data_IF_548898600652
#
_entry.id   IF_548898600652
#
_cell.length_a   1.000
_cell.length_b   1.000
_cell.length_c   1.000
_cell.angle_alpha   90.00
_cell.angle_beta   90.00
_cell.angle_gamma   90.00
#
_symmetry.space_group_name_H-M   'P 1'
#
loop_
_entity.id
_entity.type
_entity.pdbx_description
1 polymer ?
#
# COMPACT_ATOMS: atom_id res chain seq x y z
N UNK A 1 41.42 25.85 -3.90
CA UNK A 1 40.69 24.93 -2.74
C UNK A 1 42.00 24.02 -1.81
N UNK A 2 42.69 23.56 -3.11
CA UNK A 2 44.14 23.04 -2.43
C UNK A 2 44.82 23.56 -1.32
N UNK A 3 45.57 24.89 -1.40
CA UNK A 3 46.26 26.02 -0.90
C UNK A 3 45.29 26.24 0.73
N UNK A 4 44.35 26.45 -0.27
CA UNK A 4 43.11 26.83 1.14
C UNK A 4 43.10 26.03 2.31
N UNK A 5 42.61 24.56 2.00
CA UNK A 5 43.02 23.19 2.98
C UNK A 5 44.20 23.29 3.30
N UNK A 6 45.78 23.23 2.63
CA UNK A 6 46.89 23.48 2.98
C UNK A 6 46.99 23.93 4.48
N UNK A 7 46.53 25.54 4.53
CA UNK A 7 46.49 26.67 5.19
C UNK A 7 45.99 26.78 6.27
N UNK A 8 44.49 25.92 6.54
CA UNK A 8 43.62 25.53 7.29
C UNK A 8 44.16 24.24 8.30
N UNK A 9 45.07 23.41 7.17
CA UNK A 9 46.25 21.87 8.18
C UNK A 9 47.03 22.50 9.33
N UNK A 10 47.55 23.55 8.71
CA UNK A 10 49.03 24.16 9.08
C UNK A 10 48.34 24.83 10.89
N UNK A 11 47.17 26.07 10.42
CA UNK A 11 46.78 26.40 11.54
C UNK A 11 46.17 25.37 12.70
N UNK A 12 45.46 24.27 12.17
CA UNK A 12 45.07 23.40 13.14
C UNK A 12 46.26 22.96 14.17
N UNK A 13 47.74 22.54 13.11
CA UNK A 13 48.35 21.84 13.80
C UNK A 13 49.40 23.10 14.76
N UNK A 14 49.01 24.01 14.24
CA UNK A 14 49.89 25.22 15.52
C UNK A 14 48.80 25.67 16.26
N UNK A 15 47.56 25.50 16.04
CA UNK A 15 46.82 25.35 17.79
C UNK A 15 46.71 24.34 18.38
N UNK A 16 47.00 23.12 17.87
CA UNK A 16 47.05 21.94 18.74
C UNK A 16 48.75 22.18 19.23
N UNK A 17 49.43 22.87 18.62
CA UNK A 17 50.69 22.18 19.65
C UNK A 17 50.51 23.50 20.66
N UNK A 18 49.81 24.92 20.48
CA UNK A 18 50.16 25.74 21.29
C UNK A 18 48.75 25.35 22.42
N UNK A 19 48.05 24.57 22.40
CA UNK A 19 47.22 23.72 23.45
C UNK A 19 48.37 23.03 24.16
N UNK A 20 48.88 22.31 23.38
CA UNK A 20 49.70 21.14 24.27
C UNK A 20 50.63 22.05 25.26
N UNK A 21 51.38 23.46 24.95
CA UNK A 21 52.39 23.82 25.93
C UNK A 21 50.73 24.15 27.09
N UNK A 22 50.11 24.53 27.22
CA UNK A 22 49.60 24.78 28.62
C UNK A 22 49.83 26.13 28.71
N UNK A 23 50.39 27.42 28.06
CA UNK A 23 51.54 28.33 28.77
C UNK A 23 50.08 29.32 28.43
N UNK A 24 49.66 30.30 29.86
CA UNK A 24 49.03 31.46 30.19
C UNK A 24 49.33 32.33 29.26
N UNK A 25 50.43 32.57 28.28
CA UNK A 25 50.88 33.55 27.53
C UNK A 25 50.17 33.79 26.39
N UNK A 26 49.89 32.35 25.98
CA UNK A 26 48.89 31.71 24.78
C UNK A 26 47.95 31.74 24.10
N UNK A 27 46.94 32.20 25.34
CA UNK A 27 45.41 32.17 25.50
C UNK A 27 44.98 33.17 24.30
N UNK A 28 45.88 34.14 24.16
CA UNK A 28 45.36 35.15 23.04
C UNK A 28 45.37 34.38 21.92
N UNK A 29 46.58 34.15 21.24
CA UNK A 29 46.91 33.39 19.78
C UNK A 29 46.07 32.00 19.89
N UNK A 30 45.23 31.13 21.00
CA UNK A 30 45.00 30.10 21.03
C UNK A 30 43.25 30.70 20.41
N UNK A 31 43.01 31.69 20.80
CA UNK A 31 41.59 31.92 20.84
C UNK A 31 41.68 33.00 19.25
N UNK A 32 42.59 33.32 18.84
CA UNK A 32 42.50 33.86 17.30
C UNK A 32 42.41 32.81 16.43
N UNK A 33 43.37 32.08 16.27
CA UNK A 33 43.43 30.70 15.78
C UNK A 33 42.23 29.95 15.92
N UNK A 34 41.36 29.88 16.72
CA UNK A 34 40.13 28.85 16.60
C UNK A 34 39.30 29.82 16.18
N UNK A 35 39.29 30.86 16.70
CA UNK A 35 38.20 31.74 15.69
C UNK A 35 38.76 32.03 13.90
N UNK A 36 39.76 31.59 13.38
CA UNK A 36 40.71 31.34 12.17
C UNK A 36 39.68 30.13 11.89
N UNK A 37 39.78 29.41 12.14
CA UNK A 37 39.56 27.69 11.99
C UNK A 37 38.38 27.78 12.02
N UNK A 38 37.06 28.59 12.74
CA UNK A 38 35.55 28.53 13.01
C UNK A 38 35.34 29.16 11.45
N UNK A 39 35.89 30.42 11.33
CA UNK A 39 35.56 30.93 9.68
C UNK A 39 36.33 30.72 8.94
N UNK A 40 37.36 29.85 8.67
CA UNK A 40 37.85 29.20 7.61
C UNK A 40 36.90 27.63 7.06
N UNK A 41 36.02 27.23 8.76
CA UNK A 41 35.19 26.42 8.59
C UNK A 41 34.03 26.47 7.70
N UNK A 42 33.35 27.74 8.35
CA UNK A 42 32.64 28.10 7.85
C UNK A 42 32.46 28.27 6.08
N UNK A 43 33.32 29.03 5.84
CA UNK A 43 33.61 29.27 4.21
C UNK A 43 33.85 27.91 3.76
N UNK A 44 34.38 26.78 4.32
CA UNK A 44 34.10 25.43 4.00
C UNK A 44 32.76 25.17 3.31
N UNK A 45 32.19 25.01 4.40
CA UNK A 45 30.54 24.74 4.45
C UNK A 45 29.82 25.40 2.95
N UNK A 46 29.79 26.86 3.29
CA UNK A 46 29.55 27.51 2.22
C UNK A 46 30.06 27.02 0.65
N UNK A 47 31.17 26.72 0.56
CA UNK A 47 31.99 26.13 -0.43
C UNK A 47 30.91 24.64 -0.54
N UNK A 48 30.91 24.21 0.21
CA UNK A 48 30.52 22.79 0.11
C UNK A 48 29.12 22.81 -0.71
N UNK A 49 28.18 23.52 -0.04
CA UNK A 49 26.66 23.95 -0.44
C UNK A 49 26.61 24.59 -1.62
N UNK A 50 27.66 25.39 -1.93
CA UNK A 50 27.40 25.71 -3.13
C UNK A 50 27.48 24.61 -4.24
N UNK A 51 28.55 24.04 -3.95
CA UNK A 51 28.91 22.66 -4.84
C UNK A 51 27.47 21.95 -4.97
N UNK A 52 26.84 21.93 -3.70
CA UNK A 52 25.77 20.94 -3.91
C UNK A 52 24.88 21.35 -4.64
N UNK A 53 24.67 23.56 -4.52
CA UNK A 53 23.35 23.46 -4.81
C UNK A 53 23.38 23.46 -6.85
N UNK A 54 24.61 24.37 -7.53
CA UNK A 54 25.12 24.06 -8.88
C UNK A 54 24.21 22.35 -9.73
N UNK A 55 24.28 21.78 -8.41
CA UNK A 55 23.86 20.42 -9.73
C UNK A 55 22.59 19.97 -8.62
N UNK A 56 21.56 21.06 -8.28
CA UNK A 56 20.40 21.03 -7.44
C UNK A 56 19.17 21.13 -7.94
N UNK A 57 19.17 21.87 -9.76
CA UNK A 57 18.44 21.85 -10.46
C UNK A 57 17.41 20.92 -10.41
N UNK A 58 16.10 21.16 -9.95
CA UNK A 58 14.89 20.19 -10.54
C UNK A 58 14.62 19.92 -11.68
N UNK A 59 14.39 18.06 -11.84
CA UNK A 59 14.43 17.46 -13.10
C UNK A 59 13.22 16.98 -12.88
N UNK A 60 12.54 16.69 -14.48
CA UNK A 60 11.02 15.76 -14.52
C UNK A 60 11.10 14.00 -14.39
N UNK A 61 11.30 13.42 -13.66
CA UNK A 61 11.28 12.10 -13.04
C UNK A 61 10.54 11.34 -14.30
N UNK A 62 9.54 11.91 -14.92
CA UNK A 62 8.58 10.96 -15.32
C UNK A 62 9.17 10.62 -16.89
N UNK A 63 10.48 11.77 -17.85
CA UNK A 63 11.32 10.98 -18.74
C UNK A 63 12.11 10.02 -18.22
N UNK A 64 12.22 9.73 -17.06
CA UNK A 64 13.07 9.15 -17.04
C UNK A 64 12.63 7.21 -16.40
N UNK A 65 11.48 7.45 -15.58
CA UNK A 65 10.51 6.66 -15.32
C UNK A 65 10.02 5.84 -16.89
N UNK A 66 9.66 6.35 -17.43
CA UNK A 66 9.14 5.85 -18.81
C UNK A 66 9.82 5.18 -19.65
N UNK A 67 11.35 5.86 -19.55
CA UNK A 67 12.17 5.59 -20.70
C UNK A 67 13.40 4.25 -20.09
N UNK A 68 12.94 4.24 -18.98
CA UNK A 68 13.50 2.97 -17.74
C UNK A 68 14.84 3.42 -17.85
N UNK A 69 15.13 4.57 -17.79
CA UNK A 69 16.91 4.98 -17.64
C UNK A 69 17.32 5.72 -16.56
N UNK A 70 18.42 5.63 -16.07
CA UNK A 70 19.00 5.93 -15.34
C UNK A 70 18.76 7.24 -14.40
N UNK A 71 18.91 7.37 -13.68
CA UNK A 71 18.48 9.08 -12.63
C UNK A 71 19.95 9.37 -12.63
N UNK A 72 20.31 11.02 -12.94
CA UNK A 72 21.18 11.41 -13.35
C UNK A 72 21.99 11.47 -11.76
N UNK A 73 23.12 11.12 -11.80
CA UNK A 73 24.06 11.25 -10.43
C UNK A 73 25.29 12.11 -10.56
N UNK A 74 26.11 12.86 -9.34
CA UNK A 74 26.82 13.62 -9.22
C UNK A 74 28.23 13.52 -10.25
N UNK A 75 29.06 13.65 -10.92
CA UNK A 75 30.06 13.27 -11.62
C UNK A 75 30.79 12.98 -10.40
N UNK A 76 31.68 12.26 -11.00
CA UNK A 76 32.81 11.63 -10.00
C UNK A 76 34.25 12.77 -9.76
N UNK A 77 34.45 13.53 -10.26
CA UNK A 77 35.29 14.49 -10.33
C UNK A 77 34.66 15.54 -8.93
N UNK A 78 33.51 15.73 -8.96
CA UNK A 78 32.26 16.39 -7.85
C UNK A 78 32.41 15.95 -6.98
N UNK A 79 31.80 14.67 -6.90
CA UNK A 79 31.86 13.45 -5.75
C UNK A 79 33.29 13.29 -4.88
N UNK A 80 34.94 13.30 -5.67
CA UNK A 80 35.50 13.20 -5.47
C UNK A 80 35.80 14.67 -4.24
N UNK A 81 35.74 15.90 -5.08
CA UNK A 81 36.22 17.03 -4.44
C UNK A 81 35.35 17.70 -2.88
N UNK A 82 33.87 16.78 -3.34
CA UNK A 82 32.65 17.12 -2.15
C UNK A 82 33.13 16.45 -1.06
N UNK A 83 34.13 14.64 -1.05
CA UNK A 83 34.34 14.01 0.06
C UNK A 83 35.75 14.45 0.80
N UNK A 84 36.31 15.43 -0.42
CA UNK A 84 37.78 16.19 0.33
C UNK A 84 37.48 16.97 0.93
N UNK A 85 36.04 17.66 1.15
CA UNK A 85 35.60 19.36 1.78
C UNK A 85 35.47 18.69 3.24
N UNK A 86 34.44 17.43 2.76
CA UNK A 86 33.86 16.65 4.20
C UNK A 86 34.84 16.11 4.67
N UNK A 87 35.94 15.73 4.69
CA UNK A 87 37.41 14.91 5.50
C UNK A 87 38.09 15.90 6.28
N UNK A 88 37.88 17.11 5.29
CA UNK A 88 38.41 18.24 5.93
C UNK A 88 37.89 18.81 7.52
N UNK A 89 36.36 19.55 7.06
CA UNK A 89 35.71 19.60 8.09
C UNK A 89 35.54 18.74 9.24
N UNK A 90 35.15 17.56 8.93
CA UNK A 90 35.51 16.05 9.88
C UNK A 90 36.41 16.70 10.85
N UNK A 91 37.68 16.73 10.36
CA UNK A 91 38.82 16.91 10.97
C UNK A 91 38.79 18.00 11.82
N UNK A 92 37.74 19.16 11.82
CA UNK A 92 38.31 20.18 12.59
C UNK A 92 36.94 20.24 13.05
N UNK A 93 36.04 19.57 13.26
CA UNK A 93 34.85 19.36 14.00
C UNK A 93 34.97 18.39 14.61
N UNK A 94 35.73 17.13 15.02
CA UNK A 94 35.78 15.95 15.34
C UNK A 94 35.57 16.31 16.97
N UNK A 95 35.00 16.84 18.03
CA UNK A 95 35.02 16.95 19.26
C UNK A 95 33.58 17.05 19.68
N UNK A 96 32.62 17.04 18.90
CA UNK A 96 31.35 16.58 19.70
C UNK A 96 30.56 15.54 19.08
N UNK A 97 29.84 15.44 19.98
CA UNK A 97 29.07 14.27 20.27
C UNK A 97 28.51 13.73 19.07
N UNK A 98 28.77 12.11 18.54
CA UNK A 98 28.50 11.10 17.26
C UNK A 98 27.18 10.89 17.24
N UNK A 99 26.16 12.01 18.01
CA UNK A 99 24.92 11.36 17.60
C UNK A 99 23.95 12.53 16.21
N UNK A 100 24.72 13.93 16.43
CA UNK A 100 24.09 14.75 15.03
C UNK A 100 24.74 14.55 14.17
N UNK A 101 24.33 15.22 12.72
CA UNK A 101 24.66 15.42 11.09
C UNK A 101 26.01 16.25 11.19
N UNK A 102 27.29 16.14 10.55
CA UNK A 102 28.04 16.85 10.40
C UNK A 102 27.36 18.14 9.56
N UNK A 103 28.01 19.70 9.56
CA UNK A 103 27.83 20.70 8.95
C UNK A 103 27.39 20.37 7.54
N UNK A 104 28.63 19.76 6.40
CA UNK A 104 28.61 18.75 5.80
C UNK A 104 27.43 18.25 5.37
N UNK A 105 27.29 17.29 5.63
CA UNK A 105 25.85 16.63 5.44
C UNK A 105 24.32 16.87 5.81
N UNK A 106 24.30 17.68 6.89
CA UNK A 106 23.39 18.89 6.78
C UNK A 106 23.19 19.64 5.83
N UNK A 107 24.53 20.39 4.96
CA UNK A 107 24.03 20.88 3.96
C UNK A 107 23.64 20.26 2.57
N UNK A 108 24.23 19.36 2.61
CA UNK A 108 24.13 17.87 1.63
C UNK A 108 22.33 17.96 1.57
N UNK A 109 21.90 17.24 3.05
CA UNK A 109 20.87 17.19 2.77
C UNK A 109 19.75 18.14 2.90
N UNK A 110 20.27 19.62 2.84
CA UNK A 110 19.23 20.42 2.59
C UNK A 110 19.35 20.54 0.73
N UNK A 111 20.40 20.57 0.22
CA UNK A 111 19.96 21.24 -1.17
C UNK A 111 19.72 19.64 -1.74
N UNK A 112 20.39 18.90 -1.25
CA UNK A 112 19.62 17.57 -2.35
C UNK A 112 18.35 17.13 -2.14
N UNK A 113 18.13 17.57 -0.76
CA UNK A 113 15.98 17.08 -0.10
C UNK A 113 15.45 17.91 -0.93
N UNK A 114 16.16 19.16 -0.87
CA UNK A 114 15.06 20.21 -1.79
C UNK A 114 14.67 19.76 -3.32
N UNK A 115 16.27 19.41 -4.14
CA UNK A 115 16.46 19.42 -5.24
C UNK A 115 15.28 17.69 -5.22
N UNK A 116 15.04 16.99 -4.46
CA UNK A 116 14.00 15.54 -4.94
C UNK A 116 12.64 16.07 -4.78
N UNK A 117 12.72 16.66 -3.56
CA UNK A 117 11.07 17.45 -3.23
C UNK A 117 10.44 17.84 -4.31
N UNK A 118 11.20 18.65 -4.85
CA UNK A 118 10.72 19.67 -6.18
C UNK A 118 10.81 18.86 -7.53
N UNK A 119 11.62 18.12 -7.63
CA UNK A 119 11.89 16.76 -9.06
C UNK A 119 10.30 16.24 -8.67
N UNK A 120 10.14 15.75 -7.55
CA UNK A 120 8.97 14.70 -7.36
C UNK A 120 7.20 15.28 -7.28
N UNK A 121 7.22 16.78 -7.58
CA UNK A 121 6.03 17.42 -7.05
C UNK A 121 5.15 16.89 -8.44
N UNK A 122 5.25 17.17 -9.39
CA UNK A 122 4.45 16.88 -10.26
C UNK A 122 3.97 15.50 -10.36
N UNK A 123 5.07 14.54 -10.01
CA UNK A 123 4.00 13.30 -10.00
C UNK A 123 3.17 12.85 -8.82
N UNK A 124 3.77 13.50 -7.38
CA UNK A 124 2.78 13.71 -6.39
C UNK A 124 1.43 14.66 -6.93
N UNK A 125 1.54 15.69 -7.66
CA UNK A 125 -0.09 16.08 -7.97
C UNK A 125 -1.04 15.24 -9.03
N UNK A 126 -0.06 14.59 -9.56
CA UNK A 126 -0.35 13.52 -11.01
C UNK A 126 -0.89 12.45 -10.33
N UNK A 127 -0.74 12.11 -9.13
CA UNK A 127 -1.45 10.79 -8.24
C UNK A 127 -2.44 11.60 -7.68
N UNK A 128 -2.43 12.45 -7.38
CA UNK A 128 -4.08 13.53 -6.80
C UNK A 128 -4.94 13.51 -7.79
N UNK A 129 -4.69 14.12 -8.78
CA UNK A 129 -5.24 14.19 -9.88
C UNK A 129 -6.41 12.97 -10.44
N UNK A 130 -5.77 12.30 -10.74
CA UNK A 130 -5.88 10.64 -11.28
C UNK A 130 -6.60 9.56 -10.79
N UNK A 131 -6.83 10.32 -9.52
CA UNK A 131 -7.50 10.14 -8.10
C UNK A 131 -9.04 10.03 -8.32
N UNK A 132 -9.18 11.06 -9.25
CA UNK A 132 -10.54 11.51 -9.50
C UNK A 132 -11.11 10.57 -10.30
N UNK A 133 -12.48 10.41 -10.39
CA UNK A 133 -12.78 9.78 -11.54
C UNK A 133 -13.42 10.54 -12.76
N UNK A 134 -12.77 9.98 -13.79
CA UNK A 134 -13.12 9.55 -15.24
C UNK A 134 -13.76 8.66 -15.77
N UNK A 135 -15.59 8.80 -15.96
CA UNK A 135 -16.12 7.54 -16.02
C UNK A 135 -17.54 7.75 -15.28
N UNK A 136 -17.89 8.52 -14.44
CA UNK A 136 -19.02 8.68 -14.13
C UNK A 136 -18.62 8.18 -12.56
N UNK A 137 -19.79 8.99 -11.58
CA UNK A 137 -20.00 8.39 -10.06
C UNK A 137 -20.17 6.94 -9.76
N UNK A 138 -20.48 6.22 -10.72
CA UNK A 138 -20.68 4.97 -10.10
C UNK A 138 -19.45 3.99 -11.09
N UNK A 139 -18.39 5.07 -11.42
CA UNK A 139 -17.19 3.36 -11.98
C UNK A 139 -16.19 2.65 -11.36
N UNK A 140 -16.02 2.03 -11.39
CA UNK A 140 -15.16 1.15 -10.37
C UNK A 140 -13.55 1.56 -10.61
N UNK A 141 -13.05 1.84 -9.94
CA UNK A 141 -11.49 2.12 -10.27
C UNK A 141 -10.63 0.87 -11.15
N UNK A 142 -10.15 1.44 -11.98
CA UNK A 142 -9.15 0.08 -12.77
C UNK A 142 -7.80 0.53 -12.56
N UNK A 143 -7.13 -1.16 -12.37
CA UNK A 143 -5.87 -1.14 -12.10
C UNK A 143 -4.88 -0.22 -13.46
N UNK A 144 -3.94 0.64 -12.74
CA UNK A 144 -2.95 1.19 -13.52
C UNK A 144 -3.76 2.74 -13.91
N UNK A 145 -5.34 3.19 -13.80
CA UNK A 145 -5.51 4.26 -13.87
C UNK A 145 -4.64 5.31 -13.17
N UNK A 146 -4.21 5.28 -11.81
CA UNK A 146 -3.85 5.88 -11.03
C UNK A 146 -2.18 6.40 -11.46
N UNK A 147 -1.40 7.67 -10.70
CA UNK A 147 -0.57 8.06 -11.42
C UNK A 147 0.90 7.35 -9.96
N UNK A 148 0.41 6.76 -9.15
CA UNK A 148 1.21 6.34 -7.73
C UNK A 148 1.75 5.33 -7.81
N UNK A 149 1.97 4.88 -9.35
CA UNK A 149 2.90 3.35 -9.77
C UNK A 149 3.89 4.46 -10.50
N UNK A 150 4.15 5.37 -11.34
CA UNK A 150 4.95 6.48 -11.91
C UNK A 150 5.87 7.17 -10.50
N UNK A 151 4.76 7.96 -9.67
CA UNK A 151 5.29 8.36 -8.36
C UNK A 151 6.24 7.66 -7.69
N UNK A 152 5.59 6.20 -7.53
CA UNK A 152 7.04 5.41 -6.75
C UNK A 152 8.06 5.49 -7.44
N UNK A 153 7.58 5.03 -8.61
CA UNK A 153 9.12 4.72 -9.59
C UNK A 153 10.08 5.58 -9.74
N UNK A 154 8.94 7.24 -9.74
CA UNK A 154 10.23 8.22 -9.65
C UNK A 154 11.03 7.71 -7.97
N UNK A 155 10.41 8.02 -7.31
CA UNK A 155 10.93 7.96 -5.99
C UNK A 155 11.86 6.96 -5.40
N UNK A 156 11.79 5.87 -5.98
CA UNK A 156 13.11 4.96 -5.97
C UNK A 156 13.93 5.59 -6.75
N UNK A 157 14.02 5.61 -7.80
CA UNK A 157 15.03 5.80 -8.52
C UNK A 157 15.93 7.13 -8.45
N UNK A 158 15.10 8.42 -7.68
CA UNK A 158 15.86 9.19 -7.28
C UNK A 158 16.59 9.14 -5.92
N UNK A 159 15.79 8.17 -4.92
CA UNK A 159 16.60 7.49 -3.92
C UNK A 159 17.55 6.33 -4.13
N UNK A 160 17.55 5.68 -5.65
CA UNK A 160 18.70 5.06 -5.00
C UNK A 160 20.14 5.64 -5.89
N UNK A 161 19.84 6.49 -6.88
CA UNK A 161 20.27 7.83 -7.67
C UNK A 161 21.50 8.30 -6.14
N UNK A 162 20.46 9.17 -5.64
CA UNK A 162 21.41 9.79 -4.05
C UNK A 162 22.48 8.96 -3.50
N UNK A 163 21.76 8.27 -2.86
CA UNK A 163 22.54 6.87 -2.54
C UNK A 163 23.90 6.83 -2.88
N UNK A 164 23.30 6.63 -4.17
CA UNK A 164 25.18 6.32 -5.00
C UNK A 164 26.14 7.67 -5.16
N UNK A 165 25.30 8.62 -5.08
CA UNK A 165 26.46 9.80 -4.37
C UNK A 165 26.43 9.97 -3.45
N UNK A 166 25.44 9.44 -2.14
CA UNK A 166 26.40 9.62 -0.90
C UNK A 166 27.17 8.53 -0.71
N UNK A 167 27.72 7.38 -1.12
CA UNK A 167 28.51 6.28 -0.93
C UNK A 167 29.70 6.98 -1.10
N UNK A 168 30.15 7.56 -2.81
CA UNK A 168 31.58 7.83 -2.68
C UNK A 168 32.01 9.19 -1.71
N UNK A 169 31.16 10.22 -0.94
CA UNK A 169 31.48 11.83 -0.27
C UNK A 169 31.63 11.28 1.04
N UNK A 170 30.70 10.52 1.45
CA UNK A 170 30.48 10.01 2.68
C UNK A 170 30.61 8.80 3.54
N UNK A 171 31.44 8.74 5.22
CA UNK A 171 31.88 7.74 5.60
C UNK A 171 30.85 6.29 5.90
N UNK A 172 30.93 5.18 5.87
CA UNK A 172 30.52 3.81 5.48
C UNK A 172 29.28 4.00 7.05
N UNK A 173 29.44 4.64 7.88
CA UNK A 173 28.84 4.97 9.30
C UNK A 173 28.05 6.25 8.99
N UNK A 174 27.86 7.07 8.35
CA UNK A 174 26.99 7.87 7.64
C UNK A 174 26.08 7.84 6.91
N UNK A 175 26.26 7.05 6.20
CA UNK A 175 25.69 6.83 4.66
C UNK A 175 23.84 6.41 5.10
N UNK A 176 23.50 5.91 5.99
CA UNK A 176 21.75 5.92 6.34
C UNK A 176 21.17 7.27 7.16
N UNK A 177 22.33 8.11 8.06
CA UNK A 177 21.76 9.32 8.38
C UNK A 177 21.39 10.48 7.37
N UNK A 178 22.50 10.38 6.03
CA UNK A 178 22.44 11.39 5.30
C UNK A 178 21.48 11.26 4.51
N UNK A 179 21.29 9.57 4.02
CA UNK A 179 20.06 9.54 3.17
C UNK A 179 19.17 9.72 3.90
N UNK A 180 18.95 9.63 4.93
CA UNK A 180 17.29 9.71 5.72
C UNK A 180 17.01 11.25 5.65
N UNK A 181 18.08 11.75 5.93
CA UNK A 181 17.84 13.56 6.23
C UNK A 181 17.71 13.88 4.91
N UNK A 182 18.43 13.26 3.57
CA UNK A 182 18.24 13.84 2.34
C UNK A 182 16.45 13.50 1.79
N UNK A 183 16.33 12.58 2.54
CA UNK A 183 14.58 12.30 1.44
C UNK A 183 13.56 12.42 2.66
N UNK A 184 14.02 13.17 3.69
CA UNK A 184 12.79 13.25 5.15
C UNK A 184 11.88 14.53 4.36
N UNK A 185 12.13 15.54 3.56
CA UNK A 185 11.37 16.24 2.94
C UNK A 185 10.25 15.78 2.03
N UNK A 186 11.20 14.77 0.82
CA UNK A 186 10.27 13.93 0.15
C UNK A 186 9.50 13.30 0.55
N UNK A 187 9.88 12.42 1.80
CA UNK A 187 8.94 11.25 2.51
C UNK A 187 7.84 11.91 2.92
N UNK A 188 7.93 13.11 3.68
CA UNK A 188 6.67 13.65 4.14
C UNK A 188 5.88 13.85 3.19
N UNK A 189 6.38 14.38 1.92
CA UNK A 189 5.04 15.10 0.99
C UNK A 189 4.47 13.67 0.83
N UNK A 190 5.14 12.52 0.17
CA UNK A 190 4.75 10.79 -0.01
C UNK A 190 3.51 10.87 0.92
N UNK A 191 4.31 10.57 2.25
CA UNK A 191 3.04 10.67 3.35
C UNK A 191 1.66 11.21 3.25
N UNK A 192 2.03 12.78 3.06
CA UNK A 192 0.87 13.87 2.83
C UNK A 192 -0.08 12.63 1.68
N UNK A 193 0.54 12.91 0.73
CA UNK A 193 -0.18 12.48 -0.78
C UNK A 193 -1.09 10.59 -0.16
N UNK A 194 0.28 10.13 0.01
CA UNK A 194 -0.74 9.03 0.66
C UNK A 194 -2.21 8.89 1.55
N UNK A 195 -1.78 10.32 2.26
CA UNK A 195 -3.21 10.53 3.28
C UNK A 195 -4.25 10.86 3.00
N UNK A 196 -4.01 11.62 1.24
CA UNK A 196 -4.64 12.28 0.71
C UNK A 196 -6.03 11.37 -0.44
N UNK A 197 -5.06 10.49 -0.76
CA UNK A 197 -5.97 9.68 -1.47
C UNK A 197 -6.41 8.58 -0.34
N UNK A 198 -6.02 7.90 0.93
CA UNK A 198 -6.59 7.21 1.73
C UNK A 198 -7.88 8.06 2.28
N UNK A 199 -7.89 9.48 2.00
CA UNK A 199 -9.16 10.16 2.52
C UNK A 199 -9.91 9.95 0.85
N UNK A 200 -9.77 10.21 0.23
CA UNK A 200 -10.55 9.83 -1.64
C UNK A 200 -11.02 8.66 -1.43
N UNK A 201 -10.13 7.66 -1.43
CA UNK A 201 -10.72 6.20 -0.89
C UNK A 201 -11.83 6.21 -0.09
N UNK A 202 -11.63 6.58 1.10
CA UNK A 202 -12.91 6.23 1.84
C UNK A 202 -14.07 7.51 1.74
N UNK A 203 -14.13 8.50 1.06
CA UNK A 203 -15.12 9.22 0.67
C UNK A 203 -15.50 8.06 -0.68
N UNK A 204 -15.08 7.53 -1.50
CA UNK A 204 -15.48 6.69 -2.49
C UNK A 204 -15.41 5.06 -2.02
N UNK A 205 -15.72 4.83 -1.27
CA UNK A 205 -14.86 3.16 -0.68
C UNK A 205 -15.58 2.47 -1.47
N UNK A 206 -16.97 2.08 -1.64
CA UNK A 206 -17.40 0.74 -2.72
C UNK A 206 -16.50 0.77 -4.19
N UNK A 207 -16.04 1.86 -4.80
CA UNK A 207 -15.46 1.75 -6.01
C UNK A 207 -14.16 1.86 -6.10
N UNK A 208 -13.31 2.65 -5.03
CA UNK A 208 -12.32 3.27 -5.12
C UNK A 208 -11.16 2.40 -4.35
N UNK A 209 -11.75 1.03 -3.06
CA UNK A 209 -11.44 0.13 -2.41
C UNK A 209 -9.84 -0.28 -3.10
N UNK A 210 -10.12 -0.49 -4.38
CA UNK A 210 -8.89 -1.24 -5.23
C UNK A 210 -7.62 -0.65 -5.31
N UNK A 211 -8.00 0.99 -5.22
CA UNK A 211 -6.51 1.90 -5.16
C UNK A 211 -5.97 1.67 -4.19
N UNK A 212 -6.36 1.50 -2.82
CA UNK A 212 -5.72 1.31 -1.79
C UNK A 212 -4.76 0.32 -1.63
N UNK A 213 -5.47 -1.39 -3.02
CA UNK A 213 -4.80 -2.60 -2.95
C UNK A 213 -3.60 -2.33 -3.86
N UNK A 214 -3.46 -1.66 -4.96
CA UNK A 214 -2.80 -0.59 -5.79
C UNK A 214 -1.72 -0.50 -5.33
N UNK A 215 -2.14 0.89 -3.90
CA UNK A 215 -1.07 1.80 -3.52
C UNK A 215 -0.17 0.75 -2.16
N UNK A 216 -0.86 -0.39 -2.31
CA UNK A 216 -0.29 -0.92 -1.35
C UNK A 216 0.80 -2.25 -1.72
N UNK A 217 0.59 -2.16 -3.23
CA UNK A 217 1.67 -3.20 -4.33
C UNK A 217 2.89 -2.40 -4.48
N UNK A 218 2.88 -1.26 -4.78
CA UNK A 218 3.44 -0.51 -5.58
C UNK A 218 4.72 -0.27 -4.69
N UNK A 219 3.65 0.93 -3.78
CA UNK A 219 4.67 0.93 -2.68
C UNK A 219 5.33 0.13 -1.46
N UNK A 220 4.90 -1.56 -1.26
CA UNK A 220 5.53 -2.43 -0.95
C UNK A 220 6.65 -2.57 -2.06
N UNK A 221 6.60 -2.69 -3.04
CA UNK A 221 7.64 -3.01 -4.04
C UNK A 221 8.88 -2.06 -4.32
N UNK A 222 8.47 -0.66 -3.99
CA UNK A 222 9.12 0.69 -3.82
C UNK A 222 10.18 0.49 -2.69
N UNK A 223 9.53 -0.33 -1.96
CA UNK A 223 10.46 -0.01 -0.31
C UNK A 223 11.21 -1.67 -0.28
N UNK A 224 11.13 -2.39 -1.27
CA UNK A 224 11.84 -3.74 -1.04
C UNK A 224 12.95 -3.57 -2.10
N UNK A 225 12.80 -2.65 -2.85
CA UNK A 225 13.85 -2.28 -4.07
C UNK A 225 14.65 -1.00 -3.36
N UNK A 226 14.16 -0.25 -2.65
CA UNK A 226 14.97 0.98 -2.09
C UNK A 226 15.59 0.33 -0.95
N UNK A 227 14.89 -0.56 0.25
CA UNK A 227 15.64 -1.68 1.48
C UNK A 227 16.83 -2.66 0.42
N UNK A 228 16.64 -3.09 -0.63
CA UNK A 228 17.41 -4.08 -1.21
C UNK A 228 19.01 -3.29 -1.66
N UNK A 229 19.16 -2.03 -2.26
CA UNK A 229 20.13 -1.30 -2.14
C UNK A 229 21.08 -0.51 -1.63
N UNK A 230 20.01 0.36 -0.34
CA UNK A 230 20.32 1.05 0.28
C UNK A 230 20.44 0.30 2.13
N UNK A 231 19.76 -0.98 2.56
CA UNK A 231 19.61 -1.18 3.45
C UNK A 231 18.17 0.17 4.52
N UNK A 232 18.20 0.94 3.76
CA UNK A 232 17.42 2.18 4.87
C UNK A 232 16.16 2.27 4.27
N UNK A 233 15.48 2.99 4.88
CA UNK A 233 14.27 3.75 4.64
C UNK A 233 12.76 2.86 5.16
N UNK A 234 13.01 1.87 5.24
CA UNK A 234 11.97 1.02 4.93
C UNK A 234 11.20 1.23 6.02
N UNK A 235 11.17 1.56 7.66
CA UNK A 235 10.70 1.78 8.52
C UNK A 235 9.94 2.95 7.93
N UNK A 236 10.39 4.08 7.48
CA UNK A 236 9.87 5.82 7.33
C UNK A 236 8.82 5.33 6.00
N UNK A 237 8.74 4.77 5.02
CA UNK A 237 7.83 4.00 4.13
C UNK A 237 6.75 3.42 4.63
N UNK A 238 7.03 2.37 5.35
CA UNK A 238 6.36 1.51 6.09
C UNK A 238 5.34 2.64 6.95
N UNK A 239 5.41 3.43 7.64
CA UNK A 239 4.94 4.31 8.14
C UNK A 239 3.88 4.87 7.81
N UNK A 240 4.54 5.74 6.33
CA UNK A 240 3.57 6.82 5.67
C UNK A 240 2.62 5.79 4.86
N UNK A 241 2.92 3.99 4.65
CA UNK A 241 1.58 3.16 4.22
C UNK A 241 0.57 2.53 5.18
N UNK A 242 0.71 3.30 6.34
CA UNK A 242 -0.37 2.46 7.58
C UNK A 242 -1.64 3.05 7.14
N UNK A 243 -2.00 4.33 6.96
CA UNK A 243 -3.38 4.41 6.83
C UNK A 243 -4.20 4.21 5.75
N UNK A 244 -3.30 3.57 4.46
CA UNK A 244 -3.72 2.75 3.51
C UNK A 244 -4.04 1.63 3.68
N UNK A 245 -3.19 0.72 4.33
CA UNK A 245 -2.82 -0.48 5.03
C UNK A 245 -4.35 -1.00 5.75
N UNK A 246 -4.75 0.32 6.72
CA UNK A 246 -5.94 0.17 7.66
C UNK A 246 -7.03 0.10 7.12
N UNK A 247 -6.96 1.17 5.82
CA UNK A 247 -8.03 0.90 5.22
C UNK A 247 -8.48 -0.31 4.11
N UNK A 248 -7.31 -0.83 3.61
CA UNK A 248 -7.81 -1.60 2.43
C UNK A 248 -7.54 -3.11 3.90
N UNK A 249 -7.51 -3.33 4.84
CA UNK A 249 -8.09 -4.14 5.91
C UNK A 249 -9.69 -4.13 6.26
N UNK A 250 -9.76 -2.56 6.77
CA UNK A 250 -11.42 -2.57 6.60
C UNK A 250 -12.39 -2.77 5.41
N UNK A 251 -12.09 -2.62 4.15
CA UNK A 251 -12.60 -2.85 2.80
C UNK A 251 -13.44 -3.65 3.01
N UNK A 252 -12.61 -5.31 3.41
CA UNK A 252 -13.33 -6.84 3.44
C UNK A 252 -14.14 -6.38 4.13
N UNK A 253 -14.61 -6.09 5.46
CA UNK A 253 -15.76 -5.76 6.50
C UNK A 253 -16.97 -5.15 5.71
N UNK A 254 -16.47 -4.05 5.35
CA UNK A 254 -17.09 -2.89 4.92
C UNK A 254 -17.84 -3.47 3.37
N UNK A 255 -17.37 -3.97 2.57
CA UNK A 255 -17.82 -4.54 1.47
C UNK A 255 -19.07 -5.83 2.13
N UNK A 256 -18.46 -6.32 2.87
CA UNK A 256 -19.48 -7.83 3.02
C UNK A 256 -21.05 -7.33 3.70
N UNK A 257 -20.83 -5.76 5.03
CA UNK A 257 -21.62 -4.86 5.38
C UNK A 257 -22.54 -4.10 3.84
N UNK A 258 -21.61 -3.70 3.51
CA UNK A 258 -22.53 -2.59 2.36
C UNK A 258 -23.72 -4.00 1.26
N UNK A 259 -23.29 -5.46 0.91
CA UNK A 259 -23.73 -6.05 0.20
C UNK A 259 -25.29 -6.31 1.23
N UNK A 260 -24.89 -6.36 2.82
CA UNK A 260 -26.39 -6.75 3.19
C UNK A 260 -27.11 -5.77 3.77
N UNK A 261 -26.70 -4.82 4.53
CA UNK A 261 -27.18 -3.57 3.99
C UNK A 261 -28.41 -3.04 2.15
N UNK A 262 -27.80 -3.37 1.58
CA UNK A 262 -28.24 -3.33 0.08
C UNK A 262 -29.19 -4.25 0.04
N UNK A 263 -29.00 -5.63 0.13
CA UNK A 263 -30.49 -6.74 0.26
C UNK A 263 -30.94 -6.28 0.84
N UNK A 264 -30.40 -5.60 2.60
CA UNK A 264 -31.47 -5.83 3.09
C UNK A 264 -32.84 -4.26 2.90
N UNK A 265 -32.37 -3.69 2.04
CA UNK A 265 -33.17 -2.27 1.29
C UNK A 265 -33.77 -2.82 -0.09
N UNK A 266 -33.39 -3.83 -0.42
CA UNK A 266 -34.42 -4.37 -1.55
C UNK A 266 -35.83 -4.40 -1.57
N UNK A 267 -36.93 -3.90 -2.33
CA UNK A 267 -37.76 -3.74 -1.67
C UNK A 267 -38.95 -4.45 -2.63
N UNK A 268 -38.16 -5.29 -3.71
CA UNK A 268 -38.88 -5.93 -4.83
C UNK A 268 -37.28 -6.55 -5.46
N UNK A 269 -38.69 -7.85 -5.89
CA UNK A 269 -37.72 -8.68 -6.66
C UNK A 269 -38.40 -8.94 -7.71
N UNK A 270 -37.70 -9.75 -9.02
CA UNK A 270 -38.05 -10.22 -10.18
C UNK A 270 -39.48 -10.63 -10.07
N UNK A 271 -40.81 -10.69 -10.65
CA UNK A 271 -41.69 -11.48 -10.25
C UNK A 271 -41.32 -12.88 -11.26
N UNK A 272 -40.69 -12.72 -12.18
CA UNK A 272 -40.69 -13.91 -12.88
C UNK A 272 -39.24 -14.96 -12.19
N UNK A 273 -38.83 -14.57 -11.38
CA UNK A 273 -37.67 -15.42 -10.46
C UNK A 273 -36.33 -15.26 -11.29
N UNK A 274 -35.78 -13.97 -11.95
CA UNK A 274 -35.17 -14.20 -12.80
C UNK A 274 -34.10 -13.48 -11.82
N UNK A 275 -32.13 -13.06 -11.81
CA UNK A 275 -31.81 -13.55 -10.98
C UNK A 275 -31.21 -11.51 -10.48
N UNK A 276 -30.93 -11.04 -9.49
CA UNK A 276 -30.74 -9.79 -9.14
C UNK A 276 -29.66 -9.15 -9.91
N UNK A 277 -29.14 -8.10 -10.61
CA UNK A 277 -28.00 -7.25 -10.50
C UNK A 277 -27.07 -7.33 -9.68
N UNK A 278 -27.12 -7.44 -8.29
CA UNK A 278 -26.76 -7.23 -7.17
C UNK A 278 -25.69 -8.35 -7.28
N UNK A 279 -26.49 -9.97 -7.70
CA UNK A 279 -25.08 -11.21 -7.93
C UNK A 279 -24.10 -10.98 -8.97
N UNK A 280 -24.52 -10.51 -9.64
CA UNK A 280 -23.53 -10.03 -11.18
C UNK A 280 -22.49 -8.64 -10.67
N UNK A 281 -22.69 -7.70 -9.61
CA UNK A 281 -21.80 -6.79 -9.19
C UNK A 281 -20.98 -7.53 -7.83
N UNK A 282 -21.23 -8.65 -7.20
CA UNK A 282 -20.76 -8.83 -6.05
C UNK A 282 -19.96 -10.09 -6.67
N UNK A 283 -19.97 -10.70 -7.46
CA UNK A 283 -19.01 -11.52 -7.84
C UNK A 283 -17.95 -10.82 -8.98
N UNK A 284 -18.59 -9.56 -9.72
CA UNK A 284 -17.77 -8.77 -10.70
C UNK A 284 -16.23 -8.26 -9.37
N UNK A 285 -16.78 -7.83 -8.33
CA UNK A 285 -16.26 -7.39 -7.24
C UNK A 285 -14.93 -8.56 -6.45
N UNK A 286 -15.32 -9.97 -6.94
CA UNK A 286 -14.70 -10.85 -6.44
C UNK A 286 -13.74 -11.18 -7.57
N UNK A 287 -14.15 -10.72 -8.69
CA UNK A 287 -13.27 -10.97 -10.00
C UNK A 287 -11.99 -10.39 -9.76
N UNK A 288 -12.67 -9.17 -9.79
CA UNK A 288 -11.76 -7.39 -9.95
C UNK A 288 -10.41 -7.66 -8.68
N UNK A 289 -10.29 -8.32 -7.69
CA UNK A 289 -9.65 -8.74 -6.52
C UNK A 289 -8.76 -9.90 -6.73
N UNK A 290 -9.00 -10.41 -7.48
CA UNK A 290 -8.35 -11.53 -7.99
C UNK A 290 -6.81 -10.70 -8.46
N UNK A 291 -7.18 -9.61 -9.43
CA UNK A 291 -6.27 -8.94 -9.91
C UNK A 291 -4.86 -8.25 -8.78
N UNK A 292 -5.43 -8.39 -7.57
CA UNK A 292 -5.04 -7.99 -6.31
C UNK A 292 -4.20 -8.84 -5.12
N UNK A 293 -4.09 -10.25 -5.87
CA UNK A 293 -4.15 -11.14 -4.82
C UNK A 293 -2.64 -10.69 -4.12
N UNK A 294 -1.73 -10.53 -4.33
CA UNK A 294 -0.52 -10.13 -3.48
C UNK A 294 -0.72 -9.37 -2.37
N UNK A 295 -1.15 -8.25 -2.56
CA UNK A 295 -1.30 -7.23 -1.53
C UNK A 295 -2.51 -7.75 -0.83
N UNK A 296 -3.91 -8.38 -0.92
CA UNK A 296 -4.78 -8.86 -0.39
C UNK A 296 -4.31 -9.93 0.89
N UNK A 297 -3.68 -10.57 0.19
CA UNK A 297 -2.68 -11.92 0.73
C UNK A 297 -2.04 -11.68 2.05
N UNK A 298 -1.72 -10.48 2.04
CA UNK A 298 -0.95 -9.82 3.26
C UNK A 298 -1.47 -9.38 4.07
N UNK A 299 -2.76 -8.75 3.34
CA UNK A 299 -3.74 -8.20 4.44
C UNK A 299 -4.76 -9.33 5.26
N UNK A 300 -4.48 -10.32 3.93
CA UNK A 300 -5.41 -11.36 4.71
C UNK A 300 -4.52 -12.00 6.04
N UNK A 301 -3.51 -12.77 6.03
CA UNK A 301 -2.77 -13.19 6.81
C UNK A 301 -2.20 -11.96 8.21
N UNK A 302 -2.53 -10.67 7.96
CA UNK A 302 -2.68 -10.17 9.16
C UNK A 302 -3.81 -9.73 9.63
N UNK A 303 -5.26 -10.42 9.38
CA UNK A 303 -6.01 -10.03 10.09
C UNK A 303 -6.29 -11.67 10.70
N UNK A 304 -5.99 -12.89 10.26
CA UNK A 304 -6.29 -13.69 10.20
C UNK A 304 -7.38 -14.28 9.94
N UNK A 305 -7.43 -15.72 9.92
CA UNK A 305 -9.07 -16.26 9.06
C UNK A 305 -10.51 -15.86 9.95
N UNK A 306 -11.81 -15.47 8.82
CA UNK A 306 -12.84 -14.96 9.61
C UNK A 306 -12.81 -13.48 10.18
N UNK A 307 -11.41 -12.77 10.05
CA UNK A 307 -11.41 -11.50 10.61
C UNK A 307 -11.74 -10.41 10.25
N UNK A 308 -12.52 -10.77 8.59
CA UNK A 308 -13.67 -10.41 7.99
C UNK A 308 -15.10 -10.15 8.35
N UNK A 309 -15.44 -11.08 9.40
CA UNK A 309 -16.59 -11.40 9.50
C UNK A 309 -17.16 -9.84 10.87
N UNK A 310 -17.50 -8.96 10.60
CA UNK A 310 -17.93 -8.21 11.73
C UNK A 310 -18.38 -8.74 13.06
N UNK A 311 -18.03 -8.45 14.81
CA UNK A 311 -18.09 -8.78 15.41
C UNK A 311 -19.73 -9.05 15.99
N UNK A 312 -20.26 -9.66 15.47
CA UNK A 312 -21.60 -10.25 16.12
C UNK A 312 -22.17 -9.25 17.54
N UNK A 313 -22.45 -8.28 17.59
CA UNK A 313 -22.61 -7.51 18.73
C UNK A 313 -24.16 -8.00 19.86
N UNK A 314 -24.48 -9.29 19.27
CA UNK A 314 -25.73 -9.85 19.74
C UNK A 314 -25.53 -11.41 19.52
N UNK A 315 -24.86 -12.25 20.10
CA UNK A 315 -25.27 -13.04 21.06
C UNK A 315 -23.88 -14.38 21.73
N UNK A 316 -24.20 -14.21 22.91
CA UNK A 316 -23.16 -14.97 24.11
C UNK A 316 -22.80 -16.06 24.08
N UNK A 317 -23.10 -16.79 22.74
CA UNK A 317 -22.74 -17.87 22.16
C UNK A 317 -21.64 -18.60 21.28
N UNK A 318 -21.15 -17.18 20.77
CA UNK A 318 -20.11 -16.93 19.50
C UNK A 318 -18.63 -17.90 20.14
N UNK A 319 -18.37 -18.98 20.21
CA UNK A 319 -17.60 -19.54 20.43
C UNK A 319 -16.22 -18.69 20.01
N UNK A 320 -15.60 -18.50 21.24
CA UNK A 320 -14.28 -17.74 21.21
C UNK A 320 -13.66 -18.10 19.95
N UNK A 321 -12.58 -16.85 19.00
CA UNK A 321 -12.53 -17.32 17.79
C UNK A 321 -11.14 -19.05 18.75
N UNK A 322 -11.35 -19.89 18.10
CA UNK A 322 -10.44 -21.07 18.49
C UNK A 322 -9.26 -20.95 17.68
N UNK A 323 -8.25 -20.98 18.84
CA UNK A 323 -6.39 -20.67 18.60
C UNK A 323 -6.24 -21.32 17.49
N UNK A 324 -6.97 -22.63 16.45
CA UNK A 324 -6.62 -22.61 15.12
C UNK A 324 -6.85 -22.21 13.97
N UNK A 325 -6.72 -20.01 14.69
CA UNK A 325 -6.82 -18.96 13.27
C UNK A 325 -5.37 -18.97 13.44
N UNK A 326 -4.64 -18.56 14.18
CA UNK A 326 -3.24 -18.64 14.37
C UNK A 326 -2.62 -19.77 13.15
N UNK A 327 -2.96 -20.24 12.82
CA UNK A 327 -1.93 -21.00 11.79
C UNK A 327 -1.08 -20.09 10.58
N UNK A 328 -0.15 -20.00 11.29
CA UNK A 328 1.53 -19.03 10.67
C UNK A 328 1.54 -19.46 9.32
N UNK A 329 0.94 -20.64 8.66
CA UNK A 329 1.52 -21.13 7.53
C UNK A 329 -0.03 -20.99 6.69
N UNK A 330 -0.74 -20.49 6.75
CA UNK A 330 -1.84 -19.99 6.26
C UNK A 330 -1.64 -19.49 4.56
N UNK A 331 -1.83 -20.06 3.26
CA UNK A 331 -2.08 -19.36 2.33
C UNK A 331 -2.52 -18.08 2.22
N UNK A 332 -2.18 -16.96 1.91
CA UNK A 332 -3.24 -15.77 1.61
C UNK A 332 -4.11 -15.66 0.67
N UNK A 333 -4.18 -16.80 -0.45
CA UNK A 333 -4.81 -17.45 -1.22
C UNK A 333 -6.05 -18.42 -0.58
N UNK A 334 -5.59 -18.99 0.14
CA UNK A 334 -6.89 -19.72 0.61
C UNK A 334 -7.40 -18.96 1.46
N UNK A 335 -7.07 -18.03 2.72
CA UNK A 335 -7.49 -16.98 3.26
C UNK A 335 -8.72 -16.38 2.18
N UNK A 336 -8.14 -15.50 0.90
CA UNK A 336 -9.09 -15.29 -0.04
C UNK A 336 -10.04 -16.30 -0.41
N UNK A 337 -9.69 -17.22 -0.56
CA UNK A 337 -10.69 -18.35 -1.42
C UNK A 337 -12.11 -18.22 -0.17
N UNK A 338 -11.90 -18.64 1.34
CA UNK A 338 -12.07 -18.30 2.58
C UNK A 338 -13.62 -16.85 2.28
N UNK A 339 -12.99 -15.96 2.19
CA UNK A 339 -13.68 -14.54 2.20
C UNK A 339 -14.57 -14.81 0.88
N UNK A 340 -13.89 -15.35 0.11
CA UNK A 340 -14.88 -15.41 -1.47
C UNK A 340 -16.17 -15.88 -1.16
N UNK A 341 -15.92 -17.26 -0.59
CA UNK A 341 -17.08 -18.26 0.09
C UNK A 341 -17.55 -17.94 1.10
N UNK A 342 -17.60 -17.29 2.16
CA UNK A 342 -17.94 -16.28 2.91
C UNK A 342 -19.31 -15.03 2.31
N UNK A 343 -18.15 -14.35 1.49
CA UNK A 343 -19.10 -13.57 0.54
C UNK A 343 -20.39 -14.06 -0.12
N UNK A 344 -20.06 -15.17 -1.39
CA UNK A 344 -21.16 -15.54 -1.90
C UNK A 344 -22.52 -16.27 -1.07
N UNK A 345 -21.88 -16.89 0.48
CA UNK A 345 -22.80 -17.57 1.39
C UNK A 345 -23.73 -16.44 1.94
N UNK A 346 -23.10 -15.08 2.17
CA UNK A 346 -24.11 -13.98 2.62
C UNK A 346 -24.75 -13.66 1.80
N UNK A 347 -24.36 -13.22 0.27
CA UNK A 347 -25.04 -13.29 -0.62
C UNK A 347 -26.16 -13.61 -1.00
N UNK A 348 -26.21 -15.24 -1.09
CA UNK A 348 -27.02 -16.23 -1.13
C UNK A 348 -28.23 -16.27 0.04
N UNK A 349 -27.70 -15.94 1.34
CA UNK A 349 -28.46 -16.37 2.95
C UNK A 349 -29.33 -15.06 2.14
N UNK A 350 -29.14 -13.73 2.24
CA UNK A 350 -29.70 -12.48 2.15
C UNK A 350 -30.81 -12.40 0.96
N UNK A 351 -30.64 -13.01 -0.14
CA UNK A 351 -31.30 -13.55 -1.12
C UNK A 351 -31.93 -14.43 -0.77
N UNK A 352 -32.61 -15.24 -0.15
CA UNK A 352 -32.80 -16.48 0.31
C UNK A 352 -33.89 -15.51 1.41
N UNK A 353 -33.46 -15.11 2.36
CA UNK A 353 -34.48 -14.38 3.38
C UNK A 353 -35.24 -12.97 2.89
N UNK A 354 -34.98 -12.60 1.53
CA UNK A 354 -35.57 -11.46 1.14
C UNK A 354 -36.56 -12.00 -0.44
N UNK A 355 -36.04 -13.41 -0.46
CA UNK A 355 -37.36 -14.14 -1.57
C UNK A 355 -38.67 -14.76 -0.85
N UNK A 356 -38.08 -15.11 0.32
CA UNK A 356 -39.19 -15.50 1.30
C UNK A 356 -40.11 -14.58 1.99
N UNK A 357 -39.78 -13.03 1.84
CA UNK A 357 -40.37 -12.07 2.31
C UNK A 357 -41.15 -11.27 1.19
N UNK A 358 -40.51 -11.35 -0.13
CA UNK A 358 -41.34 -10.92 -1.43
C UNK A 358 -41.84 -11.13 -2.27
N UNK A 359 -41.82 -13.11 -2.48
CA UNK A 359 -41.98 -13.89 -3.38
C UNK A 359 -43.66 -14.77 -2.65
N UNK A 360 -44.21 -14.41 -3.37
CA UNK A 360 -45.20 -15.45 -3.18
C UNK A 360 -45.36 -16.88 -4.22
N UNK A 361 -45.10 -17.95 -3.14
CA UNK A 361 -45.06 -19.59 -3.42
C UNK A 361 -43.88 -19.69 -3.45
N UNK A 362 -43.60 -21.05 -3.07
CA UNK A 362 -42.04 -21.93 -2.80
C UNK A 362 -41.40 -21.94 -4.15
N UNK A 363 -42.37 -22.51 -4.92
CA UNK A 363 -41.70 -22.34 -6.23
C UNK A 363 -40.85 -21.47 -6.93
N UNK A 364 -41.07 -20.46 -7.34
CA UNK A 364 -40.92 -19.04 -7.26
C UNK A 364 -39.87 -19.03 -6.49
N UNK A 365 -39.43 -18.75 -5.21
CA UNK A 365 -38.62 -19.09 -4.76
C UNK A 365 -37.14 -20.02 -4.83
N UNK A 366 -37.73 -21.08 -5.62
CA UNK A 366 -37.01 -22.10 -5.84
C UNK A 366 -35.98 -21.52 -7.01
N UNK A 367 -37.12 -20.89 -7.93
CA UNK A 367 -35.98 -20.50 -8.97
C UNK A 367 -35.17 -18.97 -9.13
N UNK A 368 -36.02 -18.37 -8.15
CA UNK A 368 -34.90 -17.70 -8.08
C UNK A 368 -33.89 -17.61 -7.35
N UNK A 369 -33.56 -18.90 -6.45
CA UNK A 369 -32.67 -18.67 -5.87
C UNK A 369 -31.96 -19.80 -7.23
N UNK A 370 -31.83 -20.43 -7.64
CA UNK A 370 -31.52 -21.36 -8.77
C UNK A 370 -30.66 -20.30 -9.74
N UNK A 371 -31.41 -19.69 -10.18
CA UNK A 371 -31.51 -18.31 -11.33
C UNK A 371 -29.98 -17.54 -10.67
N UNK A 372 -30.01 -17.34 -9.77
CA UNK A 372 -28.78 -16.76 -8.54
C UNK A 372 -27.72 -17.18 -8.44
N UNK A 373 -27.47 -18.69 -8.15
CA UNK A 373 -26.77 -19.68 -8.14
C UNK A 373 -25.97 -19.60 -9.96
N UNK A 374 -27.13 -19.79 -10.67
CA UNK A 374 -26.65 -20.26 -11.97
C UNK A 374 -26.06 -19.12 -12.68
N UNK A 375 -25.95 -17.96 -12.09
CA UNK A 375 -24.79 -16.54 -12.55
C UNK A 375 -23.70 -16.48 -11.76
N UNK A 376 -23.49 -17.48 -10.52
CA UNK A 376 -22.80 -17.40 -9.48
C UNK A 376 -21.78 -18.47 -10.09
N UNK A 377 -22.58 -19.57 -10.05
CA UNK A 377 -21.27 -20.64 -10.98
C UNK A 377 -20.84 -20.11 -12.50
N UNK A 378 -21.09 -19.75 -13.07
CA UNK A 378 -20.92 -18.98 -14.70
C UNK A 378 -19.91 -17.95 -14.53
N UNK A 379 -20.20 -17.37 -13.66
CA UNK A 379 -19.13 -16.08 -13.39
C UNK A 379 -17.78 -16.92 -12.59
N UNK A 380 -17.87 -17.55 -11.33
CA UNK A 380 -16.55 -18.47 -11.12
C UNK A 380 -16.12 -18.75 -12.04
N UNK A 381 -16.99 -20.20 -13.32
CA UNK A 381 -16.49 -20.47 -13.98
C UNK A 381 -15.63 -19.66 -14.88
N UNK A 382 -16.15 -18.94 -15.30
CA UNK A 382 -15.86 -17.73 -16.31
C UNK A 382 -14.37 -16.98 -16.01
N UNK A 383 -13.63 -17.05 -14.88
CA UNK A 383 -12.40 -16.50 -14.41
C UNK A 383 -11.76 -17.37 -13.73
N UNK A 384 -10.48 -16.07 -12.84
CA UNK A 384 -9.43 -17.01 -12.66
C UNK A 384 -10.04 -17.52 -10.78
N UNK A 385 -11.10 -17.00 -10.17
CA UNK A 385 -11.53 -17.60 -9.28
C UNK A 385 -12.04 -19.18 -9.62
N UNK A 386 -12.27 -20.05 -10.95
CA UNK A 386 -12.71 -21.05 -10.80
C UNK A 386 -11.33 -22.01 -10.09
N UNK A 387 -9.91 -21.49 -10.67
CA UNK A 387 -8.83 -22.23 -9.76
C UNK A 387 -8.34 -21.77 -8.45
N UNK A 388 -8.94 -20.90 -7.78
CA UNK A 388 -9.00 -20.54 -6.34
C UNK A 388 -10.62 -21.34 -5.55
N UNK A 389 -11.35 -21.35 -5.91
CA UNK A 389 -12.72 -21.64 -5.22
C UNK A 389 -13.17 -23.52 -5.71
N UNK A 390 -12.76 -23.83 -6.48
CA UNK A 390 -13.16 -25.29 -7.21
C UNK A 390 -13.08 -25.97 -5.73
N UNK A 391 -12.66 -26.21 -4.63
CA UNK A 391 -12.76 -26.91 -3.67
C UNK A 391 -13.13 -26.30 -2.68
N UNK A 392 -13.28 -25.08 -2.20
CA UNK A 392 -14.04 -24.37 -0.69
C UNK A 392 -15.40 -24.13 -1.25
N UNK A 393 -15.48 -23.78 -2.36
CA UNK A 393 -17.05 -23.44 -2.93
C UNK A 393 -18.23 -24.35 -3.20
N UNK A 394 -17.54 -25.37 -4.05
CA UNK A 394 -18.52 -25.84 -4.83
C UNK A 394 -19.26 -26.83 -3.71
N UNK A 395 -19.15 -27.49 -2.22
CA UNK A 395 -20.14 -28.08 -1.51
C UNK A 395 -21.00 -27.25 -1.42
N UNK A 396 -20.82 -25.88 -0.80
CA UNK A 396 -21.77 -25.11 -0.37
C UNK A 396 -23.09 -24.74 -1.88
N UNK A 397 -22.53 -24.20 -3.26
CA UNK A 397 -23.25 -23.92 -4.08
C UNK A 397 -23.82 -25.16 -4.54
N UNK A 398 -23.42 -26.88 -4.07
CA UNK A 398 -24.13 -27.29 -4.35
C UNK A 398 -25.67 -27.94 -3.43
N UNK A 399 -25.28 -27.50 -1.92
CA UNK A 399 -25.88 -27.01 -0.98
C UNK A 399 -27.23 -26.33 -0.83
N UNK A 400 -27.02 -25.02 -1.84
CA UNK A 400 -27.58 -24.29 -2.39
C UNK A 400 -28.85 -24.79 -3.60
N UNK A 401 -28.23 -25.26 -4.76
CA UNK A 401 -28.63 -26.00 -5.63
C UNK A 401 -29.85 -27.12 -5.26
N UNK A 402 -29.30 -27.84 -4.45
CA UNK A 402 -30.23 -28.58 -3.58
C UNK A 402 -31.44 -28.23 -3.00
N UNK A 403 -31.07 -26.99 -2.44
CA UNK A 403 -32.62 -26.17 -1.30
C UNK A 403 -33.07 -26.07 -2.32
N UNK A 404 -32.65 -25.28 -3.56
CA UNK A 404 -33.48 -24.43 -4.62
C UNK A 404 -34.49 -25.56 -5.19
N UNK A 405 -33.85 -26.56 -5.46
CA UNK A 405 -34.80 -28.02 -6.47
C UNK A 405 -35.61 -28.22 -5.66
N UNK A 406 -35.66 -28.77 -4.29
CA UNK A 406 -36.40 -28.84 -2.94
C UNK A 406 -37.24 -27.82 -2.68
N UNK A 407 -37.45 -26.39 -2.67
CA UNK A 407 -38.32 -25.72 -2.80
C UNK A 407 -39.44 -25.27 -3.93
N UNK A 408 -38.46 -25.88 -4.95
CA UNK A 408 -39.43 -26.08 -6.58
C UNK A 408 -40.17 -27.44 -6.45
N UNK A 409 -39.81 -27.85 -6.23
CA UNK A 409 -40.38 -29.74 -6.13
C UNK A 409 -41.50 -29.71 -4.86
N UNK A 410 -41.16 -29.30 -3.96
CA UNK A 410 -42.26 -29.56 -2.40
C UNK A 410 -43.56 -29.18 -2.75
N UNK A 411 -43.54 -27.80 -3.69
CA UNK A 411 -45.10 -27.72 -4.66
C UNK A 411 -45.39 -28.85 -5.18
N UNK A 412 -44.94 -29.22 -5.67
CA UNK A 412 -45.53 -30.42 -6.59
C UNK A 412 -46.28 -32.10 -5.80
N UNK A 413 -45.33 -31.92 -4.86
CA UNK A 413 -45.52 -33.11 -3.94
C UNK A 413 -46.67 -34.00 -3.57
N UNK A 414 -47.56 -32.89 -3.31
CA UNK A 414 -48.77 -33.24 -2.76
C UNK A 414 -50.32 -33.49 -4.20
N UNK A 415 -49.74 -32.71 -4.86
CA UNK A 415 -50.25 -33.42 -6.48
C UNK A 415 -49.91 -34.86 -6.89
N UNK A 416 -48.42 -35.05 -6.79
CA UNK A 416 -47.78 -35.88 -7.13
C UNK A 416 -48.44 -37.23 -6.45
N UNK A 417 -48.22 -37.30 -5.17
CA UNK A 417 -49.23 -38.16 -4.12
C UNK A 417 -50.35 -38.60 -4.53
N UNK A 418 -51.19 -37.53 -4.71
CA UNK A 418 -53.13 -37.85 -5.00
C UNK A 418 -52.45 -38.29 -6.10
N UNK A 419 -52.14 -38.31 -7.56
CA UNK A 419 -51.58 -38.82 -8.55
C UNK A 419 -51.70 -40.55 -8.40
N UNK A 420 -50.78 -40.64 -7.69
CA UNK A 420 -50.24 -41.95 -7.10
C UNK A 420 -51.42 -42.99 -6.08
N UNK A 421 -52.40 -42.27 -5.51
CA UNK A 421 -53.10 -42.65 -4.45
C UNK A 421 -54.57 -43.21 -5.44
N UNK A 422 -54.74 -42.48 -6.34
CA UNK A 422 -55.80 -42.87 -7.28
C UNK A 422 -55.40 -44.44 -7.97
N UNK A 423 -54.08 -44.20 -8.41
CA UNK A 423 -53.65 -45.61 -8.79
C UNK A 423 -53.70 -46.90 -7.93
N UNK A 424 -53.78 -46.76 -7.00
CA UNK A 424 -54.23 -47.77 -6.33
C UNK A 424 -55.94 -48.25 -6.11
N UNK A 425 -56.06 -47.00 -5.85
CA UNK A 425 -57.69 -47.38 -5.85
C UNK A 425 -58.68 -47.96 -7.11
N UNK A 426 -57.90 -48.16 -8.08
CA UNK A 426 -58.67 -49.00 -9.31
C UNK A 426 -58.64 -49.76 -9.31
N UNK A 427 -57.92 -51.08 -8.28
CA UNK A 427 -58.23 -52.38 -8.16
C UNK A 427 -58.97 -52.90 -7.45
N UNK A 428 -60.16 -52.80 -7.37
CA UNK A 428 -61.17 -53.88 -6.70
C UNK A 428 -62.31 -54.19 -7.87
N UNK A 429 -62.77 -55.40 -7.66
CA UNK A 429 -63.22 -55.96 -9.03
C UNK A 429 -64.85 -55.69 -8.75
#
# INVERSE_FOLDING_TARGET
LGEYINSMDRTNQALRELKATNLRTNQQAISDLSNLLSVGTQNLEEVFRDMCHRDAQPIEPLGFVMKGSDFPRLPSQKTAQLRTIHSQMYNFTSQGSKVDLGPSAKAYAQERGQYITLSLQNLAAASLSTARKVGGADAVYRQGSNGIGTYANGIQGMYIAEYDNICPIFSREEWGQVLYATCQSSLSAFASTLKDLDSHIKNNFITDCYLAYEILEVVTNMSFQIENRTGELKLAISDALKPIRETAKSSLSQLLTDLRTRLQQTHQLPFDGAAVPITSEVMQRLQLMTAYLSPISSIMRSLGDGGWSAPNTSNSNASIPTLKSFDVGADGKQLFAHYSTDTIETLMSNLESRSRALLKGKSLQGVFIANNIAVVERMIRSSDLASLLSTAAQPKLDAWKKKASQLYTDTWRDCSQILLDVQYTSKTP
#
